data_IF_403057655879
#
_entry.id   IF_403057655879
#
_cell.length_a   1.000
_cell.length_b   1.000
_cell.length_c   1.000
_cell.angle_alpha   90.00
_cell.angle_beta   90.00
_cell.angle_gamma   90.00
#
_symmetry.space_group_name_H-M   'P 1'
#
loop_
_entity.id
_entity.type
_entity.pdbx_description
1 polymer ?
#
# COMPACT_ATOMS: atom_id res chain seq x y z
N UNK A 1 30.41 1.60 9.16
CA UNK A 1 30.71 0.94 10.58
C UNK A 1 28.92 0.26 10.92
N UNK A 2 28.57 -0.53 10.14
CA UNK A 2 27.31 -1.26 10.42
C UNK A 2 26.78 -1.34 11.43
N UNK A 3 26.71 0.07 11.61
CA UNK A 3 25.55 0.61 12.48
C UNK A 3 23.88 0.72 12.38
N UNK A 4 23.18 0.43 13.11
CA UNK A 4 21.80 0.19 12.99
C UNK A 4 21.04 2.09 12.89
N UNK A 5 20.30 2.67 12.13
CA UNK A 5 20.47 4.17 12.05
C UNK A 5 19.00 4.69 11.78
N UNK A 6 18.38 5.50 12.52
CA UNK A 6 17.33 5.99 11.67
C UNK A 6 17.53 7.10 10.08
N UNK A 7 17.37 6.30 9.10
CA UNK A 7 17.49 7.07 7.72
C UNK A 7 16.47 8.11 7.67
N UNK A 8 15.03 7.47 7.99
CA UNK A 8 13.91 8.54 7.62
C UNK A 8 12.76 8.59 8.93
N UNK A 9 12.63 9.86 9.25
CA UNK A 9 11.39 9.81 10.42
C UNK A 9 10.38 10.89 9.62
N UNK A 10 9.60 10.63 9.43
CA UNK A 10 8.67 11.27 8.57
C UNK A 10 6.97 11.33 8.63
N UNK A 11 6.24 12.20 9.16
CA UNK A 11 4.71 12.22 8.54
C UNK A 11 4.33 11.35 6.92
N UNK A 12 4.23 10.25 6.43
CA UNK A 12 3.32 10.18 5.65
C UNK A 12 2.51 10.75 5.15
N UNK A 13 2.50 11.20 4.02
CA UNK A 13 1.48 12.15 3.35
C UNK A 13 0.51 11.20 2.49
N UNK A 14 -0.84 11.62 2.69
CA UNK A 14 -1.84 11.01 1.91
C UNK A 14 -2.47 11.66 1.08
N UNK A 15 -2.92 10.89 -0.27
CA UNK A 15 -3.44 11.44 -1.32
C UNK A 15 -4.73 10.89 -1.41
N UNK A 16 -5.89 11.76 -2.14
CA UNK A 16 -6.86 11.18 -2.41
C UNK A 16 -6.67 10.48 -4.03
N UNK A 17 -7.36 9.36 -3.52
CA UNK A 17 -7.59 8.29 -5.28
C UNK A 17 -8.78 9.03 -5.96
N UNK A 18 -8.17 9.36 -7.10
CA UNK A 18 -8.74 9.52 -8.45
C UNK A 18 -9.39 8.48 -8.13
N UNK A 19 -10.76 9.34 -8.96
CA UNK A 19 -12.12 8.33 -9.17
C UNK A 19 -12.88 7.66 -7.97
N UNK A 20 -12.11 7.61 -6.63
CA UNK A 20 -12.85 7.25 -5.23
C UNK A 20 -12.83 8.23 -4.54
N UNK A 21 -13.76 9.11 -4.41
CA UNK A 21 -14.17 9.73 -3.17
C UNK A 21 -14.18 9.52 -1.84
N UNK A 22 -13.56 9.59 -1.16
CA UNK A 22 -14.04 9.62 0.50
C UNK A 22 -13.19 8.15 0.76
N UNK A 23 -11.36 7.78 -0.24
CA UNK A 23 -10.52 7.05 0.00
C UNK A 23 -9.28 7.60 -0.27
N UNK A 24 -8.28 7.87 1.13
CA UNK A 24 -6.98 8.35 1.05
C UNK A 24 -6.12 7.05 0.94
N UNK A 25 -5.29 7.27 0.34
CA UNK A 25 -4.02 6.03 0.43
C UNK A 25 -2.68 6.99 0.70
N UNK A 26 -1.48 6.59 1.59
CA UNK A 26 -0.81 6.83 1.40
C UNK A 26 0.70 5.70 1.65
N UNK A 27 1.77 5.82 0.87
CA UNK A 27 2.68 4.91 0.44
C UNK A 27 3.29 4.64 1.46
N UNK A 28 3.90 3.95 2.50
CA UNK A 28 5.18 3.51 3.34
C UNK A 28 6.10 3.14 2.25
N UNK A 29 6.27 1.87 1.93
CA UNK A 29 7.25 1.23 1.25
C UNK A 29 6.61 0.35 0.03
N UNK A 30 7.74 0.28 -1.34
CA UNK A 30 7.75 -0.83 -2.40
C UNK A 30 9.07 -1.16 -2.53
N UNK A 31 9.14 -2.62 -3.09
CA UNK A 31 9.92 -3.48 -3.33
C UNK A 31 10.20 -2.86 -4.90
N UNK A 32 11.36 -3.45 -5.94
CA UNK A 32 11.52 -2.30 -7.26
C UNK A 32 11.98 -3.86 -8.02
N UNK A 33 13.21 -4.76 -6.79
CA UNK A 33 14.19 -5.55 -7.05
C UNK A 33 14.15 -7.02 -7.26
N UNK A 34 12.59 -7.72 -6.73
CA UNK A 34 11.60 -8.33 -6.57
C UNK A 34 11.49 -8.79 -5.74
N UNK A 35 10.71 -10.39 -5.09
CA UNK A 35 10.96 -10.80 -4.08
C UNK A 35 11.27 -12.19 -4.35
N UNK A 36 12.47 -12.69 -3.40
CA UNK A 36 13.33 -12.02 -2.12
C UNK A 36 13.71 -10.52 -2.42
N UNK A 37 13.82 -9.52 -1.84
CA UNK A 37 14.36 -8.76 -1.73
C UNK A 37 15.92 -8.95 -1.36
N UNK A 38 17.19 -8.07 -2.35
CA UNK A 38 18.19 -8.65 -2.20
C UNK A 38 19.24 -7.61 -0.71
N UNK A 39 18.90 -6.27 -0.79
CA UNK A 39 18.97 -5.16 -0.09
C UNK A 39 18.47 -3.96 -0.09
N UNK A 40 17.40 -3.87 0.81
CA UNK A 40 16.55 -2.61 0.81
C UNK A 40 17.41 -1.62 1.48
N UNK A 41 18.42 -1.42 2.23
CA UNK A 41 18.82 -0.47 2.92
C UNK A 41 19.64 0.00 2.22
N UNK A 42 19.19 1.19 0.92
CA UNK A 42 19.63 1.97 0.15
C UNK A 42 19.47 3.81 0.65
N UNK A 43 19.91 4.48 0.25
CA UNK A 43 19.27 6.31 0.64
C UNK A 43 17.92 6.59 -0.42
N UNK A 44 17.64 5.92 -1.03
CA UNK A 44 16.22 5.80 -1.93
C UNK A 44 15.09 5.66 -0.55
N UNK A 45 14.00 6.83 -0.27
CA UNK A 45 13.01 6.73 -0.03
C UNK A 45 11.84 5.70 -0.65
N UNK A 46 11.28 4.21 0.09
CA UNK A 46 10.82 2.96 -0.99
C UNK A 46 9.19 3.87 -0.83
N UNK A 47 9.03 4.92 0.10
CA UNK A 47 7.58 5.68 -0.57
C UNK A 47 7.77 5.74 -1.95
N UNK A 48 8.43 6.37 -2.14
CA UNK A 48 8.63 7.14 -3.70
C UNK A 48 8.42 6.10 -5.19
N UNK A 49 8.57 5.00 -4.66
CA UNK A 49 8.98 4.16 -5.73
C UNK A 49 7.27 3.56 -6.36
N UNK A 50 7.41 3.77 -7.39
CA UNK A 50 6.37 3.00 -8.60
C UNK A 50 6.35 1.65 -8.36
N UNK A 51 4.69 1.12 -8.02
CA UNK A 51 4.34 -0.21 -8.46
C UNK A 51 3.50 -0.36 -9.36
N UNK A 52 4.01 -0.90 -10.17
CA UNK A 52 3.13 -1.24 -11.88
C UNK A 52 2.52 -0.11 -12.34
N UNK A 53 1.90 -0.54 -13.15
CA UNK A 53 1.15 0.52 -14.32
C UNK A 53 -0.31 1.40 -13.08
N UNK A 54 -0.83 0.70 -12.85
CA UNK A 54 -2.51 1.11 -12.34
C UNK A 54 -1.79 1.34 -10.14
N UNK A 55 -0.50 0.91 -9.99
CA UNK A 55 -0.28 1.86 -8.72
C UNK A 55 -0.89 0.70 -7.65
N UNK A 56 -1.89 -0.73 -7.95
CA UNK A 56 -2.28 -1.51 -6.88
C UNK A 56 -1.26 -2.87 -6.71
N UNK A 57 -0.96 -2.96 -7.55
CA UNK A 57 0.64 -4.17 -7.08
C UNK A 57 1.39 -4.36 -8.72
N UNK A 58 2.80 -5.49 -8.45
CA UNK A 58 3.50 -5.28 -9.60
C UNK A 58 3.46 -6.99 -9.67
N UNK A 59 4.33 -7.55 -10.48
CA UNK A 59 4.61 -8.92 -10.73
C UNK A 59 6.15 -9.15 -9.81
N UNK A 60 5.99 -9.85 -9.18
CA UNK A 60 7.28 -10.56 -8.46
C UNK A 60 7.40 -9.30 -7.25
N UNK A 61 6.93 -8.12 -6.77
CA UNK A 61 7.09 -6.87 -5.69
C UNK A 61 6.29 -7.18 -4.41
N UNK A 62 6.83 -6.70 -3.54
CA UNK A 62 6.19 -6.21 -2.51
C UNK A 62 5.59 -4.77 -2.69
N UNK A 63 4.46 -4.12 -1.43
CA UNK A 63 4.26 -2.53 -1.55
C UNK A 63 3.45 -3.18 0.26
N UNK A 64 3.63 -1.74 0.35
CA UNK A 64 3.42 -1.56 2.09
C UNK A 64 2.85 0.07 1.89
N UNK A 65 1.36 0.16 2.51
CA UNK A 65 0.43 1.26 2.05
C UNK A 65 -0.28 1.22 3.26
N UNK A 66 -0.73 2.43 3.79
CA UNK A 66 -2.31 2.10 4.24
C UNK A 66 -3.25 2.94 3.25
N UNK A 67 -4.76 2.57 3.62
CA UNK A 67 -5.49 3.31 3.19
C UNK A 67 -6.87 3.54 4.07
N UNK A 68 -6.88 4.90 4.00
CA UNK A 68 -8.04 4.85 4.60
C UNK A 68 -9.68 5.48 4.11
N UNK A 69 -10.50 4.75 4.47
CA UNK A 69 -11.91 4.66 4.19
C UNK A 69 -12.67 5.13 4.88
N UNK A 70 -13.05 6.62 4.09
CA UNK A 70 -14.43 7.40 4.61
C UNK A 70 -15.67 6.79 5.31
N UNK A 71 -16.65 6.96 6.28
CA UNK A 71 -17.44 6.90 6.77
C UNK A 71 -18.19 6.46 5.60
N UNK A 72 -18.97 5.15 5.22
CA UNK A 72 -20.18 4.49 4.48
C UNK A 72 -19.75 4.53 3.05
N UNK A 73 -18.16 4.83 2.86
CA UNK A 73 -17.57 4.69 1.49
C UNK A 73 -17.59 3.25 1.39
N UNK A 74 -17.45 2.95 -0.02
CA UNK A 74 -17.11 1.60 -0.58
C UNK A 74 -15.99 1.24 -1.93
N UNK A 75 -15.54 0.14 -1.26
CA UNK A 75 -13.99 0.03 -2.12
C UNK A 75 -14.52 -0.75 -3.69
N UNK A 76 -14.50 -0.62 -4.83
CA UNK A 76 -14.63 -1.44 -6.00
C UNK A 76 -14.27 -2.94 -5.14
N UNK A 77 -14.98 -3.34 -6.40
CA UNK A 77 -14.83 -4.99 -6.11
C UNK A 77 -14.10 -5.80 -6.72
N UNK A 78 -12.82 -6.18 -6.82
CA UNK A 78 -11.53 -6.38 -7.96
C UNK A 78 -10.44 -7.70 -6.94
N UNK A 79 -10.17 -7.86 -7.95
CA UNK A 79 -9.17 -9.11 -7.64
C UNK A 79 -7.63 -8.91 -8.20
N UNK A 80 -6.96 -8.67 -7.26
CA UNK A 80 -5.52 -8.92 -7.91
C UNK A 80 -4.52 -10.32 -7.92
N UNK A 81 -3.67 -10.78 -8.65
CA UNK A 81 -2.90 -11.87 -8.03
C UNK A 81 -1.89 -11.72 -7.13
N UNK A 82 -2.45 -11.14 -5.74
CA UNK A 82 -1.78 -11.13 -4.65
C UNK A 82 -2.05 -11.82 -3.86
N UNK A 83 -1.05 -11.80 -2.14
CA UNK A 83 -1.93 -12.03 -1.26
C UNK A 83 -1.38 -10.54 -0.42
N UNK A 84 -2.13 -10.33 0.09
CA UNK A 84 -2.31 -8.94 1.24
C UNK A 84 -2.68 -9.60 2.36
N UNK A 85 -1.53 -8.79 3.40
CA UNK A 85 -1.92 -8.54 4.55
C UNK A 85 -2.59 -7.33 5.73
N UNK A 86 -3.88 -7.73 5.20
CA UNK A 86 -4.65 -5.96 6.09
C UNK A 86 -4.48 -6.35 7.54
N UNK A 87 -3.59 -5.46 8.42
CA UNK A 87 -3.75 -4.77 9.46
C UNK A 87 -4.60 -3.52 9.76
N UNK A 88 -6.14 -4.01 10.09
CA UNK A 88 -6.84 -2.99 10.94
C UNK A 88 -6.51 -2.18 11.97
N UNK A 89 -6.28 -0.97 11.95
CA UNK A 89 -5.20 -0.47 12.79
C UNK A 89 -6.42 0.75 13.86
N UNK A 90 -7.39 0.99 12.69
CA UNK A 90 -8.62 1.98 13.92
C UNK A 90 -10.21 1.63 13.18
N UNK A 91 -10.99 1.47 14.18
CA UNK A 91 -12.37 1.26 13.69
C UNK A 91 -12.57 0.21 13.10
N UNK A 92 -13.80 -0.79 12.61
CA UNK A 92 -14.50 -1.64 11.99
C UNK A 92 -14.62 -1.93 10.66
N UNK A 93 -13.77 -2.29 10.12
CA UNK A 93 -14.39 -2.67 8.28
C UNK A 93 -14.94 -3.85 7.96
N UNK A 94 -15.79 -3.71 7.05
CA UNK A 94 -16.92 -4.69 6.48
C UNK A 94 -16.32 -5.66 5.72
N UNK A 95 -16.14 -6.63 5.29
CA UNK A 95 -15.77 -7.42 4.00
C UNK A 95 -16.58 -8.03 3.56
N UNK A 96 -17.76 -7.54 2.40
CA UNK A 96 -19.19 -8.29 2.10
C UNK A 96 -18.47 -8.37 0.34
N UNK A 97 -19.03 -9.69 -0.04
CA UNK A 97 -19.43 -10.36 -1.30
C UNK A 97 -20.40 -10.44 -1.67
N UNK A 98 -20.88 -9.13 -2.13
CA UNK A 98 -22.45 -9.91 -3.01
C UNK A 98 -22.30 -10.12 -4.28
N UNK A 99 -22.76 -11.64 -4.27
CA UNK A 99 -22.81 -11.99 -5.50
C UNK A 99 -24.22 -11.70 -6.22
N UNK A 100 -23.66 -10.57 -7.81
CA UNK A 100 -24.96 -10.54 -8.63
C UNK A 100 -24.83 -11.13 -9.56
N UNK A 101 -26.16 -12.51 -9.41
CA UNK A 101 -26.50 -13.24 -10.35
C UNK A 101 -27.01 -12.36 -11.80
#
# INVERSE_FOLDING_TARGET
EGKAIVSVDETVPSSAMDGLDGIRTGAFWASTDGMPTNDNNCFEDGATRRVGDIGLFASNAANFRYTDIGPGVLTPMHRTPTIDYSILSTYMLRAAMTWRN
#
